data_IF_846341580960
#
_entry.id   IF_846341580960
#
_cell.length_a   1.000
_cell.length_b   1.000
_cell.length_c   1.000
_cell.angle_alpha   90.00
_cell.angle_beta   90.00
_cell.angle_gamma   90.00
#
_symmetry.space_group_name_H-M   'P 1'
#
loop_
_entity.id
_entity.type
_entity.pdbx_description
1 polymer ?
#
# COMPACT_ATOMS: atom_id res chain seq x y z
N UNK A 1 26.15 -28.04 9.35
CA UNK A 1 26.29 -27.34 8.61
C UNK A 1 25.75 -26.60 7.30
N UNK A 2 24.51 -27.42 7.03
CA UNK A 2 23.35 -26.85 6.35
C UNK A 2 23.02 -25.70 6.57
N UNK A 3 22.68 -26.24 7.96
CA UNK A 3 21.71 -25.00 8.67
C UNK A 3 22.13 -23.68 9.01
N UNK A 4 23.33 -23.65 9.47
CA UNK A 4 24.29 -22.58 9.90
C UNK A 4 24.60 -21.81 8.12
N UNK A 5 24.91 -22.59 7.11
CA UNK A 5 25.07 -22.18 6.02
C UNK A 5 23.22 -21.13 5.24
N UNK A 6 22.66 -21.95 5.70
CA UNK A 6 21.17 -21.37 4.96
C UNK A 6 20.69 -20.01 6.01
N UNK A 7 21.08 -19.95 7.76
CA UNK A 7 20.52 -19.39 8.46
C UNK A 7 21.60 -17.70 7.75
N UNK A 8 22.55 -17.99 7.49
CA UNK A 8 24.25 -16.91 6.91
C UNK A 8 23.22 -16.19 5.48
N UNK A 9 23.15 -17.00 5.08
CA UNK A 9 22.31 -16.82 3.24
C UNK A 9 21.24 -16.14 3.48
N UNK A 10 20.44 -16.27 4.22
CA UNK A 10 18.68 -15.40 4.63
C UNK A 10 19.18 -14.50 5.46
N UNK A 11 20.57 -13.84 6.15
CA UNK A 11 20.40 -13.02 6.83
C UNK A 11 20.92 -12.10 5.68
N UNK A 12 21.39 -11.92 4.53
CA UNK A 12 22.25 -10.90 3.76
C UNK A 12 20.85 -10.71 3.10
N UNK A 13 21.54 -8.92 2.68
CA UNK A 13 20.22 -7.96 2.46
C UNK A 13 19.35 -8.20 1.31
N UNK A 14 20.08 -8.50 0.39
CA UNK A 14 20.11 -9.02 -0.92
C UNK A 14 18.39 -10.44 -0.60
N UNK A 15 18.90 -11.51 0.10
CA UNK A 15 17.89 -12.40 0.36
C UNK A 15 16.57 -12.13 1.13
N UNK A 16 16.63 -10.79 2.27
CA UNK A 16 15.63 -10.62 3.03
C UNK A 16 15.09 -9.79 1.95
N UNK A 17 16.01 -8.95 1.07
CA UNK A 17 14.83 -7.59 -0.14
C UNK A 17 14.03 -8.91 -0.48
N UNK A 18 14.52 -9.66 -1.52
CA UNK A 18 13.69 -10.55 -2.10
C UNK A 18 12.66 -11.49 -1.19
N UNK A 19 12.70 -11.69 -0.10
CA UNK A 19 12.11 -12.77 0.82
C UNK A 19 10.58 -11.63 0.90
N UNK A 20 10.53 -9.97 1.23
CA UNK A 20 10.18 -9.32 1.64
C UNK A 20 9.12 -8.99 0.63
N UNK A 21 9.82 -8.76 -0.73
CA UNK A 21 9.10 -8.60 -2.13
C UNK A 21 8.31 -9.98 -2.54
N UNK A 22 8.88 -10.78 -2.25
CA UNK A 22 8.15 -12.31 -2.67
C UNK A 22 6.66 -12.40 -1.27
N UNK A 23 7.14 -12.07 -0.33
CA UNK A 23 5.61 -11.96 0.43
C UNK A 23 4.75 -10.68 0.33
N UNK A 24 5.34 -9.72 -0.23
CA UNK A 24 4.03 -8.56 -0.74
C UNK A 24 3.61 -8.79 -2.14
N UNK A 25 4.26 -9.49 -2.56
CA UNK A 25 3.51 -10.14 -4.25
C UNK A 25 2.06 -11.29 -3.82
N UNK A 26 2.65 -12.02 -3.04
CA UNK A 26 1.48 -12.93 -1.98
C UNK A 26 0.38 -12.02 -1.74
N UNK A 27 0.97 -11.18 -0.58
CA UNK A 27 -0.32 -10.46 -0.51
C UNK A 27 -0.98 -9.45 -0.88
N UNK A 28 -0.15 -8.63 -2.44
CA UNK A 28 -1.10 -8.32 -2.98
C UNK A 28 -1.72 -9.28 -3.69
N UNK A 29 -1.84 -10.24 -4.11
CA UNK A 29 -2.57 -11.16 -5.42
C UNK A 29 -3.33 -11.75 -3.85
N UNK A 30 -3.35 -11.96 -2.77
CA UNK A 30 -4.50 -12.35 -1.56
C UNK A 30 -5.44 -11.25 -1.61
N UNK A 31 -5.01 -10.15 -2.12
CA UNK A 31 -6.17 -8.45 -2.16
C UNK A 31 -6.48 -8.02 -2.89
N UNK A 32 -5.82 -8.60 -4.28
CA UNK A 32 -6.35 -8.31 -5.67
C UNK A 32 -7.89 -8.91 -5.77
N UNK A 33 -9.20 -7.85 -5.13
CA UNK A 33 -10.27 -8.57 -4.98
C UNK A 33 -10.76 -9.49 -7.11
N UNK A 34 -11.93 -9.48 -6.49
CA UNK A 34 -12.81 -10.30 -7.99
C UNK A 34 -13.08 -9.03 -9.21
N UNK A 35 -12.22 -9.07 -9.88
CA UNK A 35 -12.92 -8.34 -11.15
C UNK A 35 -14.12 -8.03 -11.83
N UNK A 36 -14.96 -9.46 -11.69
CA UNK A 36 -16.04 -10.01 -12.12
C UNK A 36 -17.21 -9.47 -11.22
N UNK A 37 -16.72 -9.03 -9.82
CA UNK A 37 -17.65 -8.70 -8.80
C UNK A 37 -17.77 -7.16 -9.23
N UNK A 38 -18.17 -6.42 -10.16
CA UNK A 38 -18.13 -5.41 -11.17
C UNK A 38 -18.27 -4.16 -10.36
N UNK A 39 -17.72 -3.15 -10.93
CA UNK A 39 -17.76 -1.81 -10.90
C UNK A 39 -19.18 -0.86 -10.30
N UNK A 40 -19.80 -2.07 -9.79
CA UNK A 40 -21.03 -1.63 -8.81
C UNK A 40 -20.76 -1.24 -7.53
N UNK A 41 -19.88 -0.38 -7.51
CA UNK A 41 -18.96 -0.19 -6.11
C UNK A 41 -19.66 1.11 -5.81
N UNK A 42 -20.67 1.19 -5.71
CA UNK A 42 -21.30 2.07 -4.56
C UNK A 42 -20.10 3.05 -3.87
N UNK A 43 -20.08 4.26 -4.42
CA UNK A 43 -18.79 4.47 -3.18
C UNK A 43 -18.81 4.23 -1.67
N UNK A 44 -18.01 3.76 -0.98
CA UNK A 44 -18.51 3.50 0.47
C UNK A 44 -18.89 4.60 1.42
N UNK A 45 -18.25 5.83 1.14
CA UNK A 45 -18.93 7.27 1.27
C UNK A 45 -20.76 7.07 1.26
N UNK A 46 -21.22 6.89 -0.23
CA UNK A 46 -22.30 6.78 0.03
C UNK A 46 -23.19 5.91 0.36
N UNK A 47 -22.60 4.75 0.56
CA UNK A 47 -23.33 3.63 1.86
C UNK A 47 -23.47 4.14 2.88
N UNK A 48 -21.93 4.72 3.50
CA UNK A 48 -22.44 5.41 5.00
C UNK A 48 -23.46 6.79 5.07
N UNK A 49 -23.56 7.12 4.38
CA UNK A 49 -24.69 8.54 4.02
C UNK A 49 -25.52 7.95 3.84
N UNK A 50 -26.05 7.16 3.36
CA UNK A 50 -27.48 6.54 3.60
C UNK A 50 -27.69 5.79 4.59
N UNK A 51 -27.48 5.44 5.75
CA UNK A 51 -27.33 5.05 7.20
C UNK A 51 -28.13 5.72 8.05
N UNK A 52 -29.02 5.19 8.57
CA UNK A 52 -29.62 6.17 9.58
C UNK A 52 -29.17 6.29 10.52
N UNK A 53 -29.02 7.65 11.20
CA UNK A 53 -28.06 7.98 11.79
C UNK A 53 -26.99 7.94 11.97
N UNK A 54 -25.86 8.54 13.29
CA UNK A 54 -24.54 8.41 13.16
C UNK A 54 -24.26 6.93 13.68
N UNK A 55 -25.29 6.27 13.99
CA UNK A 55 -24.46 4.42 14.28
C UNK A 55 -23.81 4.87 15.56
N UNK A 56 -23.31 3.25 16.18
CA UNK A 56 -23.23 3.01 17.59
C UNK A 56 -21.34 2.77 17.38
N UNK A 57 -20.47 3.64 18.24
CA UNK A 57 -19.04 2.99 17.82
C UNK A 57 -18.51 2.06 18.99
N UNK A 58 -17.56 1.20 18.47
CA UNK A 58 -17.16 0.17 19.02
C UNK A 58 -15.07 0.75 19.27
N UNK A 59 -15.13 0.43 20.55
CA UNK A 59 -13.57 1.41 21.04
C UNK A 59 -12.65 -0.22 20.34
N UNK A 60 -11.65 -0.02 20.92
CA UNK A 60 -10.78 -0.74 20.79
C UNK A 60 -10.28 -0.87 22.00
N UNK A 61 -10.04 -2.68 22.51
CA UNK A 61 -10.56 -3.10 23.47
C UNK A 61 -8.92 -2.69 23.96
N UNK A 62 -7.91 -2.98 23.63
CA UNK A 62 -6.23 -2.63 23.89
C UNK A 62 -5.36 -1.96 22.75
N UNK A 63 -4.58 -1.06 22.91
CA UNK A 63 -3.50 -0.52 22.39
C UNK A 63 -2.37 -1.25 21.54
N UNK A 64 -2.73 -1.33 19.86
CA UNK A 64 -1.33 -2.19 19.07
C UNK A 64 -1.94 -2.01 18.10
N UNK A 65 -1.23 -2.47 17.02
CA UNK A 65 -1.51 -3.00 15.43
C UNK A 65 -2.50 -3.85 15.42
N UNK A 66 -3.75 -3.49 14.04
CA UNK A 66 -4.22 -4.32 13.64
C UNK A 66 -3.43 -4.94 12.87
N UNK A 67 -3.15 -6.53 13.03
CA UNK A 67 -2.55 -7.16 12.44
C UNK A 67 -3.53 -8.12 11.49
N UNK A 68 -4.66 -8.56 11.80
CA UNK A 68 -5.60 -9.60 10.97
C UNK A 68 -7.17 -9.23 11.12
N UNK A 69 -7.68 -9.20 9.85
CA UNK A 69 -9.59 -8.97 10.06
C UNK A 69 -9.66 -10.12 9.57
N UNK A 70 -10.84 -11.35 9.95
CA UNK A 70 -12.07 -12.48 9.51
C UNK A 70 -13.06 -11.47 8.62
N UNK A 71 -12.97 -10.85 7.77
CA UNK A 71 -14.10 -10.44 6.79
C UNK A 71 -15.53 -11.34 7.03
N UNK A 72 -15.24 -12.68 6.60
CA UNK A 72 -16.16 -13.73 6.08
C UNK A 72 -16.97 -13.90 7.80
N UNK A 73 -16.54 -14.00 9.00
CA UNK A 73 -16.79 -14.22 10.26
C UNK A 73 -17.71 -12.90 10.79
N UNK A 74 -16.96 -11.57 10.32
CA UNK A 74 -17.66 -10.13 10.45
C UNK A 74 -19.18 -10.24 9.51
N UNK A 75 -18.91 -10.46 8.16
CA UNK A 75 -20.17 -10.46 7.94
C UNK A 75 -21.51 -11.49 8.01
N UNK A 76 -20.96 -12.90 8.56
CA UNK A 76 -21.60 -13.40 9.51
C UNK A 76 -22.78 -13.24 10.26
N UNK A 77 -21.23 -12.44 11.82
CA UNK A 77 -22.24 -11.66 12.48
C UNK A 77 -23.07 -10.40 12.19
N UNK A 78 -22.56 -10.04 11.11
CA UNK A 78 -23.41 -8.59 10.92
C UNK A 78 -24.97 -8.82 10.24
N UNK A 79 -24.90 -10.31 9.65
CA UNK A 79 -26.31 -10.84 8.80
C UNK A 79 -26.90 -11.22 10.48
N UNK A 80 -26.16 -12.10 11.16
CA UNK A 80 -27.55 -12.55 11.88
C UNK A 80 -27.72 -11.51 13.26
N UNK A 81 -27.48 -10.42 13.68
CA UNK A 81 -27.81 -9.06 14.05
C UNK A 81 -28.50 -8.42 13.44
N UNK A 82 -28.50 -8.42 11.93
CA UNK A 82 -29.19 -7.42 10.68
C UNK A 82 -28.69 -6.17 11.09
N UNK A 83 -27.05 -5.97 11.13
CA UNK A 83 -26.73 -4.60 10.95
C UNK A 83 -25.40 -4.33 9.85
N UNK A 84 -24.83 -3.63 9.70
CA UNK A 84 -23.99 -3.02 8.92
C UNK A 84 -22.95 -2.32 10.26
N UNK A 85 -21.52 -3.59 9.37
CA UNK A 85 -20.12 -2.84 10.15
C UNK A 85 -19.63 -1.74 9.35
N UNK A 86 -19.05 -0.80 9.62
CA UNK A 86 -17.66 -0.22 9.29
C UNK A 86 -16.62 -0.07 9.71
N UNK A 87 -15.57 -0.64 9.06
CA UNK A 87 -14.21 -0.80 9.89
C UNK A 87 -13.47 1.00 9.41
N UNK A 88 -13.51 1.54 10.28
CA UNK A 88 -12.69 2.67 10.13
C UNK A 88 -11.15 2.52 9.79
N UNK A 89 -10.85 1.33 9.94
CA UNK A 89 -9.00 1.00 10.52
C UNK A 89 -8.70 -0.33 9.77
N UNK A 90 -8.10 -0.14 9.17
CA UNK A 90 -7.42 -1.36 8.41
C UNK A 90 -5.58 -2.39 9.09
N UNK A 91 -5.54 -3.71 8.75
CA UNK A 91 -4.37 -4.23 9.08
C UNK A 91 -3.26 -3.47 8.86
N UNK A 92 -2.15 -3.00 9.59
CA UNK A 92 -1.03 -2.15 9.47
C UNK A 92 -1.79 -0.71 10.40
N UNK A 93 -2.80 -0.48 10.88
CA UNK A 93 -2.98 0.50 11.43
C UNK A 93 -2.85 0.48 13.37
N UNK A 94 -2.47 1.72 13.69
CA UNK A 94 -2.16 1.30 15.46
C UNK A 94 -3.56 1.78 15.99
N UNK A 95 -4.33 0.40 16.42
CA UNK A 95 -5.49 1.65 17.39
C UNK A 95 -4.74 1.83 18.62
N UNK A 96 -5.83 2.55 19.56
CA UNK A 96 -5.75 3.15 20.44
C UNK A 96 -6.84 2.75 21.61
N UNK A 97 -6.23 2.20 22.69
CA UNK A 97 -7.24 1.66 23.86
C UNK A 97 -8.17 2.80 24.05
N UNK A 98 -9.63 2.34 24.55
CA UNK A 98 -11.24 3.11 24.06
C UNK A 98 -11.36 3.85 22.62
N UNK A 99 -10.55 4.22 21.99
CA UNK A 99 -10.73 5.04 20.83
C UNK A 99 -11.47 4.14 19.98
N UNK A 100 -13.13 4.72 19.30
CA UNK A 100 -14.01 4.35 18.22
C UNK A 100 -12.98 3.87 17.15
N UNK A 101 -12.71 2.28 16.62
CA UNK A 101 -12.44 1.63 15.40
C UNK A 101 -13.43 1.07 14.38
N UNK A 102 -14.73 0.78 15.10
CA UNK A 102 -15.88 0.50 13.90
C UNK A 102 -16.95 1.31 14.54
N UNK A 103 -17.78 1.67 13.25
CA UNK A 103 -18.99 1.88 13.52
C UNK A 103 -20.14 0.89 12.78
N UNK A 104 -21.10 0.83 13.84
CA UNK A 104 -22.26 -0.10 13.08
C UNK A 104 -23.58 0.34 13.65
N UNK A 105 -24.01 -0.03 12.60
CA UNK A 105 -25.89 0.03 12.22
C UNK A 105 -26.61 -0.24 12.36
N UNK A 106 -27.95 -0.32 12.98
CA UNK A 106 -27.97 0.07 13.58
C UNK A 106 -27.65 0.35 15.07
N UNK A 107 -27.53 1.46 15.74
CA UNK A 107 -26.36 1.61 17.17
C UNK A 107 -26.48 0.58 18.24
N UNK A 108 -27.90 0.27 18.25
CA UNK A 108 -28.17 -0.98 19.61
C UNK A 108 -27.28 -2.25 19.09
N UNK A 109 -26.93 -2.33 17.71
CA UNK A 109 -26.06 -3.88 17.74
C UNK A 109 -24.93 -3.25 17.73
N UNK A 110 -24.10 -1.99 18.21
CA UNK A 110 -22.74 -1.95 18.40
C UNK A 110 -21.96 -3.01 19.89
N UNK A 111 -22.98 -2.87 20.76
CA UNK A 111 -22.52 -3.75 22.11
C UNK A 111 -22.25 -5.14 22.05
N UNK A 112 -23.38 -5.66 20.60
CA UNK A 112 -23.44 -7.29 20.38
C UNK A 112 -22.17 -7.13 19.37
N UNK A 113 -22.05 -6.40 18.83
CA UNK A 113 -20.78 -6.59 17.98
C UNK A 113 -19.59 -6.51 18.13
N UNK A 114 -19.43 -5.52 19.43
CA UNK A 114 -18.20 -5.06 20.41
C UNK A 114 -17.68 -6.27 20.90
N UNK A 115 -18.54 -7.57 21.44
CA UNK A 115 -18.35 -8.84 22.07
C UNK A 115 -17.80 -10.17 20.99
N UNK A 116 -18.39 -9.72 20.33
CA UNK A 116 -18.01 -10.71 18.84
C UNK A 116 -16.55 -10.61 18.24
N UNK A 117 -16.39 -9.05 17.86
CA UNK A 117 -15.59 -8.49 17.32
C UNK A 117 -14.10 -8.60 17.56
N UNK A 118 -14.11 -8.91 19.04
CA UNK A 118 -12.79 -9.24 19.74
C UNK A 118 -12.30 -10.33 19.51
N UNK A 119 -13.00 -11.64 19.00
CA UNK A 119 -12.74 -12.85 18.36
C UNK A 119 -12.67 -12.48 16.82
N UNK A 120 -13.16 -11.70 16.08
CA UNK A 120 -12.81 -11.41 14.45
C UNK A 120 -11.66 -11.01 14.34
N UNK A 121 -10.47 -10.23 15.10
CA UNK A 121 -9.83 -9.42 14.51
C UNK A 121 -8.67 -9.91 15.67
N UNK A 122 -7.28 -9.62 14.98
CA UNK A 122 -6.12 -9.98 15.76
C UNK A 122 -5.10 -8.13 15.69
N UNK A 123 -4.88 -8.16 17.41
CA UNK A 123 -4.18 -7.17 17.58
C UNK A 123 -2.44 -7.33 17.89
N UNK A 124 -1.60 -6.95 17.98
CA UNK A 124 -0.08 -7.52 18.69
C UNK A 124 0.60 -5.69 18.25
N UNK A 125 1.77 -6.48 18.55
CA UNK A 125 3.22 -4.84 18.89
C UNK A 125 3.64 -4.48 17.88
N UNK A 126 3.42 -5.33 16.86
CA UNK A 126 4.06 -4.66 15.68
C UNK A 126 3.09 -5.55 14.42
N UNK A 127 3.67 -4.57 13.34
CA UNK A 127 2.33 -4.91 11.94
C UNK A 127 3.40 -6.24 11.15
N UNK A 128 2.30 -7.02 10.34
CA UNK A 128 2.24 -8.08 9.97
C UNK A 128 2.20 -7.85 8.24
N UNK A 129 2.97 -8.26 7.43
CA UNK A 129 2.96 -8.51 5.96
C UNK A 129 1.20 -9.15 5.62
N UNK A 130 1.01 -10.10 6.15
CA UNK A 130 -0.36 -10.79 5.89
C UNK A 130 -1.34 -10.30 5.43
N UNK A 131 -1.68 -8.95 5.65
CA UNK A 131 -3.48 -8.38 5.29
C UNK A 131 -2.50 -6.73 5.14
N UNK A 132 -1.60 -6.48 5.12
CA UNK A 132 -1.03 -4.66 4.99
C UNK A 132 -0.10 -4.57 4.02
N UNK A 133 -0.54 -4.99 2.69
CA UNK A 133 0.42 -4.40 1.49
C UNK A 133 1.45 -3.00 1.91
N UNK A 134 0.90 -2.19 2.68
CA UNK A 134 1.72 -0.78 2.71
C UNK A 134 2.95 -1.23 3.59
N UNK A 135 2.97 -2.17 4.28
CA UNK A 135 4.02 -2.35 5.27
C UNK A 135 4.93 -3.21 4.59
N UNK A 136 4.66 -3.89 3.23
CA UNK A 136 5.68 -4.60 3.11
C UNK A 136 6.53 -3.56 2.15
N UNK A 137 6.03 -2.84 1.45
CA UNK A 137 6.69 -1.28 0.82
C UNK A 137 7.14 -0.63 1.56
N UNK A 138 7.12 -0.25 2.96
CA UNK A 138 7.59 0.75 4.09
C UNK A 138 8.53 -0.09 4.41
N UNK A 139 8.71 -1.73 4.14
CA UNK A 139 10.69 -1.86 4.75
C UNK A 139 10.83 -2.53 3.69
N UNK A 140 10.79 -2.43 2.44
CA UNK A 140 11.68 -2.11 1.55
C UNK A 140 11.91 -0.52 1.08
N UNK A 141 11.59 0.46 1.36
CA UNK A 141 11.64 2.07 1.41
C UNK A 141 12.33 2.02 2.76
N UNK A 142 12.18 1.09 4.45
CA UNK A 142 13.12 1.19 5.16
C UNK A 142 14.88 1.43 4.74
N UNK A 143 15.08 -0.25 4.00
CA UNK A 143 15.92 -0.94 3.62
C UNK A 143 16.33 0.11 3.09
N UNK A 144 16.29 1.02 2.04
CA UNK A 144 16.01 1.54 0.80
C UNK A 144 16.95 2.92 1.52
N UNK A 145 16.12 3.34 2.58
CA UNK A 145 16.66 4.50 3.23
C UNK A 145 17.65 4.24 4.23
N UNK A 146 17.67 3.69 5.08
CA UNK A 146 19.21 2.89 5.69
C UNK A 146 20.71 2.68 4.98
N UNK A 147 19.97 1.85 3.57
CA UNK A 147 21.40 2.06 2.90
C UNK A 147 21.51 3.56 2.07
N UNK A 148 20.94 4.04 2.47
CA UNK A 148 21.63 5.49 1.51
C UNK A 148 21.74 6.78 2.65
N UNK A 149 21.90 5.86 3.85
CA UNK A 149 22.07 6.66 5.05
C UNK A 149 23.70 7.30 4.79
N UNK A 150 24.39 8.16 5.52
CA UNK A 150 25.70 9.17 5.41
C UNK A 150 26.65 7.66 5.94
N UNK A 151 26.39 6.90 7.13
CA UNK A 151 27.14 6.08 7.67
C UNK A 151 27.30 4.32 6.51
N UNK A 152 26.24 4.11 5.62
CA UNK A 152 26.84 3.00 5.11
C UNK A 152 26.73 3.47 3.75
N UNK A 153 25.99 4.61 2.88
CA UNK A 153 26.62 5.14 1.41
C UNK A 153 26.05 3.67 0.48
N UNK A 154 25.34 2.45 0.68
CA UNK A 154 25.22 1.21 -0.05
C UNK A 154 24.72 2.10 -1.35
N UNK A 155 25.05 2.99 -2.16
CA UNK A 155 23.61 2.89 -3.08
C UNK A 155 23.23 1.65 -4.37
N UNK A 156 24.14 0.20 -3.81
CA UNK A 156 23.28 -0.71 -5.04
C UNK A 156 22.30 -1.63 -4.44
N UNK A 157 22.27 -1.46 -3.12
CA UNK A 157 20.81 -1.42 -1.67
C UNK A 157 19.83 -0.98 -2.16
N UNK A 158 20.50 0.33 -2.11
CA UNK A 158 19.10 1.37 -2.54
C UNK A 158 18.69 1.15 -3.86
N UNK A 159 19.37 0.44 -5.04
CA UNK A 159 18.76 0.65 -6.37
C UNK A 159 17.81 -0.52 -6.09
N UNK A 160 18.25 -1.60 -5.84
CA UNK A 160 17.87 -3.18 -5.67
C UNK A 160 16.29 -2.73 -4.89
N UNK A 161 16.62 -2.43 -4.22
CA UNK A 161 14.99 -1.59 -3.12
C UNK A 161 14.21 -1.29 -3.79
N UNK A 162 14.76 -0.50 -4.62
CA UNK A 162 13.80 0.31 -5.77
C UNK A 162 13.04 -0.16 -7.02
N UNK A 163 13.72 -1.05 -7.58
CA UNK A 163 13.33 -2.48 -8.57
C UNK A 163 12.53 -3.20 -7.75
N UNK A 164 12.32 -3.78 -6.40
CA UNK A 164 11.22 -4.49 -5.74
C UNK A 164 9.84 -3.85 -5.48
N UNK A 165 10.27 -2.41 -5.32
CA UNK A 165 9.40 -1.93 -4.81
C UNK A 165 8.48 -1.03 -6.43
N UNK A 166 9.65 -0.78 -7.49
CA UNK A 166 8.33 -0.69 -8.82
C UNK A 166 8.04 -1.64 -9.49
N UNK A 167 8.27 -2.83 -9.28
CA UNK A 167 7.52 -4.54 -9.25
C UNK A 167 6.36 -4.40 -8.52
N UNK A 168 6.34 -4.29 -7.38
CA UNK A 168 5.52 -4.72 -6.49
C UNK A 168 4.06 -3.74 -7.37
N UNK A 169 4.87 -2.11 -7.00
CA UNK A 169 3.74 -1.35 -7.99
C UNK A 169 2.83 -1.45 -8.94
N UNK A 170 3.70 -1.73 -9.69
CA UNK A 170 2.99 -2.52 -10.96
C UNK A 170 2.60 -3.93 -10.96
N UNK A 171 2.47 -4.34 -9.98
CA UNK A 171 1.70 -5.65 -9.82
C UNK A 171 0.24 -4.66 -9.33
N UNK A 172 0.16 -3.98 -8.76
CA UNK A 172 -0.76 -3.22 -7.81
C UNK A 172 -1.93 -2.43 -8.72
N UNK A 173 -1.04 -1.31 -10.01
CA UNK A 173 -1.33 -0.50 -11.19
C UNK A 173 -2.30 -1.80 -11.98
N UNK A 174 -3.46 -1.14 -12.24
CA UNK A 174 -4.66 -1.32 -13.76
C UNK A 174 -5.36 -2.70 -12.86
N UNK A 175 -4.64 -3.54 -11.60
CA UNK A 175 -5.51 -4.64 -11.57
C UNK A 175 -5.84 -4.58 -9.90
N UNK A 176 -5.60 -4.07 -9.02
CA UNK A 176 -5.45 -4.38 -7.72
C UNK A 176 -6.84 -3.33 -7.23
N UNK A 177 -7.80 -4.20 -6.71
CA UNK A 177 -8.84 -3.88 -6.63
C UNK A 177 -9.49 -4.13 -5.28
N UNK A 178 -9.16 -4.09 -4.08
CA UNK A 178 -9.11 -4.68 -2.92
C UNK A 178 -10.51 -4.45 -2.54
N UNK A 179 -11.18 -5.74 -1.92
CA UNK A 179 -12.66 -5.56 -1.59
C UNK A 179 -13.18 -4.70 -0.32
N UNK A 180 -13.78 -3.54 -0.82
CA UNK A 180 -14.45 -2.62 0.00
C UNK A 180 -15.77 -2.58 0.83
N UNK A 181 -16.72 -3.65 0.05
CA UNK A 181 -18.28 -4.01 0.35
C UNK A 181 -18.24 -4.93 0.41
N UNK A 182 -18.15 -5.61 1.53
CA UNK A 182 -19.18 -7.09 1.67
C UNK A 182 -20.34 -7.45 1.64
N UNK A 183 -21.61 -7.86 1.56
CA UNK A 183 -22.60 -8.69 1.45
C UNK A 183 -22.64 -10.20 1.85
N UNK A 184 -23.74 -10.58 2.22
CA UNK A 184 -24.02 -11.47 2.73
C UNK A 184 -24.76 -12.53 1.54
N UNK A 185 -25.46 -13.73 1.68
CA UNK A 185 -25.70 -14.67 0.88
C UNK A 185 -26.59 -14.24 0.48
N UNK A 186 -27.65 -12.74 0.69
CA UNK A 186 -28.98 -12.38 0.13
C UNK A 186 -28.78 -11.19 -0.61
N UNK A 187 -27.42 -10.74 -0.26
CA UNK A 187 -26.86 -9.33 -1.15
C UNK A 187 -26.69 -8.38 -0.12
N UNK A 188 -27.43 -8.14 1.03
CA UNK A 188 -27.50 -6.64 1.67
C UNK A 188 -25.79 -6.79 1.87
N UNK A 189 -25.42 -5.34 2.30
CA UNK A 189 -23.89 -4.67 2.98
C UNK A 189 -23.85 -5.08 4.00
N UNK A 190 -22.91 -5.56 4.37
CA UNK A 190 -22.92 -6.26 6.03
C UNK A 190 -21.49 -5.63 6.59
N UNK A 191 -20.98 -5.17 5.89
CA UNK A 191 -19.50 -5.17 6.39
C UNK A 191 -18.67 -4.15 5.07
N UNK A 192 -18.13 -2.99 5.65
CA UNK A 192 -17.41 -1.73 4.95
C UNK A 192 -16.16 -1.66 5.37
N UNK A 193 -14.85 -1.90 4.61
CA UNK A 193 -14.01 -2.26 4.75
C UNK A 193 -13.15 -0.77 5.04
N UNK A 194 -12.40 -0.36 5.06
CA UNK A 194 -11.42 0.80 4.83
C UNK A 194 -10.17 -0.35 4.02
N UNK A 195 -9.97 0.53 2.99
CA UNK A 195 -8.71 -0.21 2.12
C UNK A 195 -7.59 1.10 1.69
N UNK A 196 -6.48 0.45 1.61
CA UNK A 196 -5.16 1.25 1.00
C UNK A 196 -5.69 2.32 -0.40
N UNK A 197 -5.19 3.49 -0.64
CA UNK A 197 -5.50 4.00 -2.43
C UNK A 197 -4.24 3.48 -2.55
N UNK A 198 -4.28 3.89 -4.00
CA UNK A 198 -2.73 3.59 -4.96
C UNK A 198 -1.66 4.74 -4.75
N UNK A 199 -2.41 6.11 -4.60
CA UNK A 199 -1.86 7.26 -4.32
C UNK A 199 -0.88 7.16 -3.31
N UNK A 200 -1.74 6.38 -2.16
CA UNK A 200 -1.19 6.08 -0.95
C UNK A 200 0.01 5.27 -0.93
N UNK A 201 -0.04 3.93 -1.61
CA UNK A 201 1.06 3.55 -1.78
C UNK A 201 2.33 3.95 -2.48
N UNK A 202 1.66 4.50 -4.06
CA UNK A 202 3.20 5.43 -4.80
C UNK A 202 3.81 6.56 -3.56
N UNK A 203 3.19 7.16 -2.96
CA UNK A 203 3.74 7.80 -2.01
C UNK A 203 4.54 7.65 -1.04
N UNK A 204 4.18 6.91 0.06
CA UNK A 204 4.95 5.94 0.55
C UNK A 204 6.30 4.93 -0.14
N UNK A 205 6.03 4.93 -1.30
CA UNK A 205 7.24 3.52 -1.93
C UNK A 205 8.19 4.98 -2.29
N UNK A 206 7.88 6.38 -2.83
CA UNK A 206 9.08 7.43 -3.57
C UNK A 206 9.05 8.26 -2.50
N UNK A 207 8.78 9.26 -1.84
CA UNK A 207 8.84 10.15 -1.34
C UNK A 207 9.87 10.08 -0.45
N UNK A 208 10.03 9.27 0.51
CA UNK A 208 11.34 9.32 1.64
C UNK A 208 12.13 8.47 1.18
N UNK A 209 12.30 7.97 -0.35
CA UNK A 209 13.28 7.60 -0.86
C UNK A 209 14.10 8.49 -1.92
N UNK A 210 13.40 9.57 -2.68
CA UNK A 210 13.56 11.04 -3.10
C UNK A 210 14.28 11.60 -2.19
N UNK A 211 13.86 12.32 -0.85
CA UNK A 211 14.07 12.77 0.39
C UNK A 211 15.68 12.06 0.58
N UNK A 212 16.09 11.15 1.07
CA UNK A 212 17.38 10.47 1.65
C UNK A 212 18.04 10.31 -0.24
N UNK A 213 17.08 10.35 -0.73
CA UNK A 213 18.50 10.12 -1.92
C UNK A 213 18.96 11.86 -2.96
N UNK A 214 18.54 12.70 -2.07
CA UNK A 214 19.08 14.47 -2.18
C UNK A 214 20.53 14.34 -2.72
N UNK A 215 20.70 14.41 -4.14
CA UNK A 215 22.62 14.87 -4.81
C UNK A 215 22.71 13.59 -5.23
N UNK A 216 21.97 12.92 -5.20
CA UNK A 216 22.21 11.43 -6.07
C UNK A 216 21.99 10.50 -7.06
N UNK A 217 21.94 11.35 -8.65
CA UNK A 217 21.56 11.47 -9.68
C UNK A 217 21.44 9.53 -10.17
N UNK A 218 22.20 8.80 -9.33
CA UNK A 218 21.70 7.20 -9.73
C UNK A 218 20.48 6.70 -8.97
N UNK A 219 19.93 7.67 -7.94
CA UNK A 219 19.18 6.71 -6.59
C UNK A 219 17.67 7.72 -8.12
N UNK A 220 17.71 8.88 -8.04
CA UNK A 220 16.66 9.72 -9.01
C UNK A 220 16.61 9.29 -10.00
N UNK A 221 17.22 9.39 -10.97
CA UNK A 221 17.11 8.17 -12.00
C UNK A 221 16.46 6.93 -11.85
N UNK A 222 17.12 6.17 -11.24
CA UNK A 222 16.10 5.09 -10.98
C UNK A 222 14.77 4.89 -9.93
N UNK A 223 14.81 5.63 -9.35
CA UNK A 223 13.02 5.98 -9.17
C UNK A 223 12.16 6.70 -10.78
N UNK A 224 12.76 7.23 -11.07
CA UNK A 224 11.78 7.58 -12.27
C UNK A 224 11.85 6.48 -13.23
N UNK A 225 13.31 6.00 -13.34
CA UNK A 225 12.29 4.29 -14.13
C UNK A 225 11.23 3.67 -13.45
N UNK A 226 10.97 3.05 -12.12
CA UNK A 226 10.57 2.55 -12.22
C UNK A 226 9.18 3.21 -12.04
N UNK A 227 9.02 4.32 -11.70
CA UNK A 227 7.80 5.61 -12.40
C UNK A 227 7.46 5.08 -13.82
N UNK A 228 7.95 5.11 -14.90
CA UNK A 228 7.95 4.75 -15.99
C UNK A 228 7.13 3.69 -16.39
N UNK A 229 8.13 2.35 -15.94
CA UNK A 229 7.17 1.34 -15.85
C UNK A 229 5.70 0.97 -15.24
N UNK A 230 5.20 1.56 -13.85
CA UNK A 230 4.50 1.77 -13.37
C UNK A 230 3.16 2.77 -14.25
N UNK A 231 3.84 3.28 -15.35
CA UNK A 231 3.25 4.14 -16.32
C UNK A 231 2.68 3.73 -17.19
N UNK A 232 3.95 2.65 -17.77
CA UNK A 232 2.92 1.46 -18.55
C UNK A 232 1.92 1.00 -18.42
N UNK A 233 1.62 0.59 -16.91
CA UNK A 233 0.46 0.01 -16.54
C UNK A 233 -1.10 0.55 -16.11
N UNK A 234 -0.57 1.48 -15.77
CA UNK A 234 -1.47 2.59 -15.34
C UNK A 234 -2.85 3.34 -16.35
N UNK A 235 -3.65 2.59 -16.42
CA UNK A 235 -4.99 2.59 -17.29
C UNK A 235 -5.65 4.41 -16.86
N UNK A 236 -5.63 4.36 -15.59
CA UNK A 236 -6.79 5.40 -14.70
C UNK A 236 -6.41 6.43 -15.03
N UNK A 237 -6.76 8.04 -15.52
CA UNK A 237 -6.41 8.88 -15.40
C UNK A 237 -5.87 9.60 -14.09
N UNK A 238 -6.71 9.07 -12.99
CA UNK A 238 -5.79 9.56 -11.41
C UNK A 238 -5.23 9.13 -11.35
N UNK A 239 -4.85 7.61 -11.39
CA UNK A 239 -3.41 7.08 -10.89
C UNK A 239 -2.37 7.13 -11.47
N UNK A 240 -1.91 7.66 -13.41
CA UNK A 240 -1.17 8.66 -14.23
C UNK A 240 -1.34 9.47 -13.56
N UNK A 241 -1.84 10.30 -12.86
CA UNK A 241 -1.74 11.89 -12.47
C UNK A 241 -0.32 11.79 -11.03
N UNK A 242 -1.14 10.40 -10.33
CA UNK A 242 -0.35 10.50 -9.32
C UNK A 242 1.41 9.63 -9.66
N UNK A 243 1.68 9.21 -10.77
CA UNK A 243 3.20 9.04 -11.13
C UNK A 243 3.62 10.09 -11.23
N UNK A 244 2.86 11.24 -12.49
CA UNK A 244 3.33 12.35 -12.91
C UNK A 244 4.01 13.06 -11.80
N UNK A 245 3.03 13.48 -11.00
CA UNK A 245 3.52 14.31 -9.33
C UNK A 245 4.49 13.69 -8.95
N UNK A 246 4.48 12.75 -8.95
CA UNK A 246 6.49 12.02 -8.27
C UNK A 246 7.39 12.41 -8.99
N UNK A 247 7.18 12.12 -10.10
CA UNK A 247 8.27 12.22 -10.91
C UNK A 247 8.40 13.44 -11.43
N UNK A 248 7.53 14.72 -11.18
CA UNK A 248 7.52 16.01 -11.53
C UNK A 248 8.61 16.58 -10.19
N UNK A 249 8.47 15.58 -9.00
CA UNK A 249 8.56 16.08 -7.66
C UNK A 249 10.25 15.80 -7.52
N UNK A 250 10.88 14.31 -8.38
CA UNK A 250 11.75 14.11 -8.14
C UNK A 250 12.72 15.25 -9.11
N UNK A 251 12.56 15.26 -10.61
CA UNK A 251 13.02 16.62 -11.40
C UNK A 251 13.24 17.51 -10.69
N UNK A 252 12.13 18.32 -9.82
CA UNK A 252 12.68 19.34 -8.92
C UNK A 252 13.28 19.80 -8.13
N UNK A 253 13.71 18.25 -7.21
CA UNK A 253 14.52 17.78 -6.38
C UNK A 253 16.32 17.70 -7.10
N UNK A 254 16.37 16.88 -8.15
CA UNK A 254 17.28 17.37 -9.02
C UNK A 254 18.08 18.48 -9.26
N UNK A 255 17.77 19.89 -10.14
CA UNK A 255 17.37 20.36 -10.09
C UNK A 255 18.34 21.54 -9.23
N UNK A 256 17.78 21.25 -7.83
CA UNK A 256 18.01 21.93 -6.64
C UNK A 256 18.83 21.35 -5.69
N UNK A 257 19.76 20.44 -6.17
CA UNK A 257 20.54 19.18 -5.57
C UNK A 257 21.48 18.54 -6.25
N UNK A 258 21.84 18.22 -7.65
CA UNK A 258 22.79 17.78 -8.66
C UNK A 258 23.35 18.83 -9.11
N UNK A 259 24.83 19.00 -8.91
CA UNK A 259 25.74 19.55 -8.95
C UNK A 259 26.13 20.04 -10.56
N UNK A 260 26.69 18.94 -10.87
CA UNK A 260 27.10 19.18 -12.33
C UNK A 260 25.88 18.35 -13.35
N UNK A 261 25.97 19.40 -14.27
CA UNK A 261 25.02 19.71 -15.02
C UNK A 261 24.68 18.46 -16.33
N UNK A 262 25.83 17.73 -16.77
CA UNK A 262 25.72 16.06 -17.40
C UNK A 262 25.00 15.57 -16.53
N UNK A 263 25.13 15.56 -15.28
CA UNK A 263 24.45 14.50 -14.03
C UNK A 263 22.85 15.03 -14.51
N UNK A 264 22.91 16.29 -14.03
CA UNK A 264 21.18 17.27 -14.28
C UNK A 264 20.33 16.54 -15.58
N UNK A 265 21.64 16.98 -16.56
CA UNK A 265 20.65 16.07 -18.09
C UNK A 265 20.18 14.39 -17.77
N UNK A 266 20.68 13.80 -17.22
CA UNK A 266 20.66 12.36 -17.02
C UNK A 266 19.56 12.16 -16.27
N UNK A 267 19.45 12.82 -15.25
CA UNK A 267 17.84 12.94 -14.69
C UNK A 267 16.89 13.11 -15.31
N UNK A 268 17.15 14.50 -15.96
CA UNK A 268 16.00 14.87 -16.97
C UNK A 268 15.50 14.07 -18.18
N UNK A 269 16.76 13.61 -18.62
CA UNK A 269 16.31 12.10 -19.71
C UNK A 269 15.69 10.93 -19.08
N UNK A 270 15.63 11.07 -17.89
CA UNK A 270 15.40 9.85 -17.34
C UNK A 270 13.31 10.12 -17.00
N UNK A 271 13.47 11.52 -16.88
CA UNK A 271 11.78 12.14 -16.41
C UNK A 271 11.34 12.45 -17.74
N UNK A 272 11.71 12.66 -18.22
CA UNK A 272 11.21 12.67 -19.83
C UNK A 272 10.65 11.38 -20.54
N UNK A 273 11.42 10.20 -20.32
CA UNK A 273 10.80 8.64 -20.71
C UNK A 273 9.52 8.57 -19.85
N UNK A 274 9.26 9.25 -18.85
CA UNK A 274 8.35 8.87 -18.13
C UNK A 274 6.90 9.60 -18.51
N UNK A 275 7.12 11.00 -19.17
CA UNK A 275 6.33 11.90 -19.99
C UNK A 275 5.93 11.34 -21.44
N UNK A 276 7.14 10.48 -22.01
CA UNK A 276 6.88 9.86 -22.98
C UNK A 276 5.77 8.61 -22.89
N UNK A 277 6.31 8.02 -22.27
CA UNK A 277 5.44 6.82 -21.84
C UNK A 277 3.86 6.89 -21.45
N UNK A 278 3.70 8.18 -20.77
CA UNK A 278 2.36 9.12 -20.35
C UNK A 278 1.56 9.02 -21.71
N UNK A 279 2.50 10.49 -22.76
CA UNK A 279 1.97 10.81 -23.92
C UNK A 279 1.54 9.55 -25.15
N UNK A 280 2.16 7.94 -24.32
CA UNK A 280 1.58 6.73 -25.70
C UNK A 280 2.92 6.89 -26.75
N UNK A 281 4.08 7.67 -26.65
CA UNK A 281 5.22 8.24 -27.07
C UNK A 281 6.45 6.77 -26.86
N UNK A 282 6.06 6.14 -26.07
CA UNK A 282 7.01 5.11 -25.74
C UNK A 282 7.39 4.31 -27.22
N UNK A 283 8.78 4.27 -27.80
CA UNK A 283 9.43 3.81 -28.39
C UNK A 283 8.86 2.65 -29.94
N UNK A 284 7.67 2.98 -30.36
CA UNK A 284 8.62 2.14 -32.09
C UNK A 284 10.26 3.01 -32.36
N UNK A 285 10.85 2.55 -31.54
CA UNK A 285 11.96 2.01 -31.92
C UNK A 285 12.59 0.47 -31.54
N UNK A 286 12.92 0.33 -33.18
CA UNK A 286 13.72 -1.33 -33.27
C UNK A 286 15.03 -1.31 -33.09
#
# INVERSE_FOLDING_TARGET
IYFLHHIAVQIQLPEVIASIAADLAKAIELQAGDPTVGADAQYPALLIADMDGPGGDVAAPRSGYLQYIQHRTLVQLAAEVDAVIYLRYRPGHFLVQGHPYVTVWPAEAAQRVARELARAHVTGPYRTLAQDVSFGIDQLVEICIRALSAAVNDTFTALTCIDWIGDSLCKVTGRWQPTRVYRDAAGGVRLIATQVTFERLVERAFEKVRQAGRGMPAVLIRQLDALAKIMERATAPEDRQVVLDQAAMIERLSAASVDEAADRADVQRAYQRVLDVHAGRAARAT
#
